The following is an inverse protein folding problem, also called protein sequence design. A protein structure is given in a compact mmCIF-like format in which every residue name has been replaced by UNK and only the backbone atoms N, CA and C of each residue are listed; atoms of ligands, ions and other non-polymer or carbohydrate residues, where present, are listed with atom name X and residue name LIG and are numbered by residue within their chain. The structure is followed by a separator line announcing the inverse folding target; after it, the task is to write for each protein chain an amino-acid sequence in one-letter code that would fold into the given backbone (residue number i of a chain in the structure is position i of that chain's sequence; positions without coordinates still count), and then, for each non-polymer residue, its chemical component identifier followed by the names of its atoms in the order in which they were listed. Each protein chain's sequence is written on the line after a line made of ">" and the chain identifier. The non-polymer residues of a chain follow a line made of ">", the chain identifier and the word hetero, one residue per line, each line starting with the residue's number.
data_IF_001862023259
#
_entry.id   IF_001862023259
#
_cell.length_a   1.000
_cell.length_b   1.000
_cell.length_c   1.000
_cell.angle_alpha   90.00
_cell.angle_beta   90.00
_cell.angle_gamma   90.00
#
_symmetry.space_group_name_H-M   'P 1'
#
loop_
_entity.id
_entity.type
_entity.pdbx_description
1 polymer ?
#
# COMPACT_ATOMS: atom_id res chain seq x y z
N UNK A 1 -13.28 -1.99 42.62
CA UNK A 1 -13.37 -2.78 42.16
C UNK A 1 -12.65 -2.87 41.13
N UNK A 2 -11.19 -3.00 40.98
CA UNK A 2 -10.85 -2.20 39.70
C UNK A 2 -9.64 -3.47 39.08
N UNK A 3 -10.01 -3.56 37.37
CA UNK A 3 -9.58 -4.45 36.80
C UNK A 3 -9.09 -3.52 35.63
N UNK A 4 -7.84 -3.42 35.53
CA UNK A 4 -6.95 -3.30 33.83
C UNK A 4 -6.17 -4.43 33.49
N UNK A 5 -7.02 -4.89 32.45
CA UNK A 5 -6.25 -5.48 31.17
C UNK A 5 -4.98 -4.67 30.67
N UNK A 6 -3.96 -6.17 31.09
CA UNK A 6 -2.41 -6.06 30.65
C UNK A 6 -2.30 -6.67 29.11
N UNK A 7 -2.72 -6.15 28.07
CA UNK A 7 -1.95 -6.82 27.26
C UNK A 7 -0.76 -7.23 27.22
N UNK A 8 -0.42 -8.32 26.94
CA UNK A 8 1.27 -8.98 26.86
C UNK A 8 1.41 -8.79 24.93
N UNK A 9 2.42 -7.97 25.03
CA UNK A 9 3.16 -7.84 24.04
C UNK A 9 4.37 -9.11 23.54
N UNK A 10 3.44 -10.13 22.91
CA UNK A 10 4.50 -11.26 22.87
C UNK A 10 5.66 -10.62 21.49
N UNK A 11 6.37 -10.30 22.12
CA UNK A 11 7.98 -10.41 22.11
C UNK A 11 8.69 -11.75 21.79
N UNK A 12 8.46 -12.58 21.05
CA UNK A 12 9.68 -13.59 20.56
C UNK A 12 11.32 -13.12 20.25
N UNK A 13 11.98 -12.92 21.39
CA UNK A 13 13.03 -12.82 21.00
C UNK A 13 14.08 -14.17 20.45
N UNK A 14 14.89 -13.06 19.37
CA UNK A 14 16.29 -14.33 18.65
C UNK A 14 15.48 -15.74 17.73
N UNK A 15 14.66 -16.02 17.30
CA UNK A 15 14.92 -16.27 16.06
C UNK A 15 16.58 -16.68 14.94
N UNK A 16 16.49 -17.62 15.59
CA UNK A 16 18.41 -17.67 14.21
C UNK A 16 18.19 -18.92 13.65
N UNK A 17 18.46 -18.81 12.24
CA UNK A 17 18.86 -17.02 11.80
C UNK A 17 18.09 -16.34 11.49
N UNK A 18 17.99 -14.94 11.35
CA UNK A 18 17.00 -13.86 11.70
C UNK A 18 16.25 -14.31 10.19
N UNK A 19 14.92 -14.03 11.03
CA UNK A 19 13.92 -13.89 9.62
C UNK A 19 13.85 -12.59 8.50
N UNK A 20 14.32 -14.04 7.53
CA UNK A 20 14.65 -12.95 5.97
C UNK A 20 12.81 -13.19 5.84
N UNK A 21 12.48 -11.20 5.66
CA UNK A 21 12.04 -11.21 4.55
C UNK A 21 11.54 -11.76 3.27
N UNK A 22 11.56 -12.52 2.63
CA UNK A 22 12.00 -12.68 0.90
C UNK A 22 11.06 -11.83 0.15
N UNK A 23 10.28 -10.77 0.64
CA UNK A 23 9.48 -9.89 -0.16
C UNK A 23 9.23 -8.46 0.30
N UNK A 24 10.28 -7.60 0.70
CA UNK A 24 10.26 -6.46 1.62
C UNK A 24 9.29 -5.87 1.03
N UNK A 25 8.71 -5.58 -0.12
CA UNK A 25 8.31 -4.53 -1.05
C UNK A 25 7.15 -4.86 -1.09
N UNK A 26 6.67 -6.27 -0.17
CA UNK A 26 4.87 -6.44 -0.24
C UNK A 26 4.45 -5.09 0.77
N UNK A 27 3.26 -4.84 0.19
CA UNK A 27 2.37 -3.60 1.17
C UNK A 27 1.36 -4.51 2.20
N UNK A 28 2.01 -3.79 3.24
CA UNK A 28 1.46 -3.83 4.64
C UNK A 28 0.30 -3.35 4.89
N UNK A 29 0.03 -2.00 4.38
CA UNK A 29 -1.41 -1.44 4.30
C UNK A 29 -1.43 -0.18 3.38
N UNK A 30 -2.69 0.03 3.23
CA UNK A 30 -2.74 1.34 2.28
C UNK A 30 -4.12 2.03 2.65
N UNK A 31 -4.08 3.33 2.43
CA UNK A 31 -4.81 4.50 2.80
C UNK A 31 -4.98 5.32 1.65
N UNK A 32 -6.49 5.77 1.21
CA UNK A 32 -7.29 6.25 0.14
C UNK A 32 -6.91 7.84 0.56
N UNK A 33 -6.04 8.72 0.10
CA UNK A 33 -6.49 10.01 0.60
C UNK A 33 -6.56 10.75 -0.69
N UNK A 34 -7.15 12.30 -0.27
CA UNK A 34 -8.08 13.34 -1.26
C UNK A 34 -6.93 13.16 -2.39
N UNK A 35 -7.32 13.72 -3.75
CA UNK A 35 -6.83 14.02 -5.01
C UNK A 35 -6.47 12.67 -5.45
N UNK A 36 -6.99 11.59 -5.27
CA UNK A 36 -6.49 10.18 -5.92
C UNK A 36 -5.20 9.78 -5.93
N UNK A 37 -4.74 9.67 -4.13
CA UNK A 37 -3.61 9.64 -3.74
C UNK A 37 -4.13 8.69 -2.41
N UNK A 38 -2.56 7.45 -2.50
CA UNK A 38 -2.43 6.75 -1.56
C UNK A 38 -1.39 6.76 -0.62
N UNK A 39 -1.73 6.32 0.58
CA UNK A 39 -0.77 6.62 1.28
C UNK A 39 -0.37 4.69 1.54
N UNK A 40 0.83 4.28 1.13
CA UNK A 40 0.87 2.73 1.07
C UNK A 40 2.01 2.82 2.15
N UNK A 41 2.26 1.44 3.14
CA UNK A 41 3.59 1.42 4.14
C UNK A 41 3.46 -0.56 3.74
N UNK A 42 5.35 -0.51 3.65
CA UNK A 42 5.48 -1.89 3.37
C UNK A 42 5.87 -2.91 4.54
N UNK A 43 6.40 -4.00 4.08
CA UNK A 43 6.65 -4.99 5.09
C UNK A 43 7.94 -4.57 5.97
N UNK A 44 8.87 -4.09 5.10
CA UNK A 44 10.45 -3.61 5.23
C UNK A 44 10.38 -2.17 6.06
N UNK A 45 8.99 -1.74 6.24
CA UNK A 45 8.75 -0.50 7.00
C UNK A 45 8.93 0.81 6.01
N UNK A 46 9.29 0.82 4.93
CA UNK A 46 9.30 1.92 3.89
C UNK A 46 7.45 2.69 3.73
N UNK A 47 7.88 3.64 3.75
CA UNK A 47 6.66 4.63 3.61
C UNK A 47 6.30 5.16 2.46
N UNK A 48 5.30 5.77 1.65
CA UNK A 48 5.27 6.80 1.11
C UNK A 48 3.84 7.20 0.27
N UNK A 49 3.91 7.84 -0.52
CA UNK A 49 2.55 8.34 -1.13
C UNK A 49 2.61 7.22 -3.10
N UNK A 50 1.52 7.05 -3.35
CA UNK A 50 1.09 7.10 -4.62
C UNK A 50 0.38 8.25 -5.31
N UNK A 51 0.87 9.04 -6.13
CA UNK A 51 -0.35 10.19 -7.00
C UNK A 51 -0.62 9.37 -8.34
N UNK A 52 -2.05 9.06 -8.68
CA UNK A 52 -2.57 8.55 -9.65
C UNK A 52 -3.23 9.13 -10.09
N UNK A 53 -3.39 10.54 -9.37
CA UNK A 53 -4.17 11.67 -10.13
C UNK A 53 -4.46 12.37 -12.12
N UNK A 54 -3.03 11.82 -12.56
CA UNK A 54 -2.79 12.40 -13.68
C UNK A 54 -3.14 10.85 -14.39
N UNK A 55 -2.90 9.57 -14.08
CA UNK A 55 -3.04 8.30 -14.70
C UNK A 55 -4.63 8.20 -14.73
N UNK A 56 -5.72 8.39 -13.69
CA UNK A 56 -7.12 7.98 -13.85
C UNK A 56 -8.28 9.21 -14.88
N UNK A 57 -7.72 10.56 -14.80
CA UNK A 57 -7.81 10.71 -16.00
C UNK A 57 -7.27 11.17 -17.03
N UNK A 58 -6.08 10.37 -17.45
CA UNK A 58 -5.55 10.20 -18.26
C UNK A 58 -6.42 9.53 -19.88
N UNK A 59 -6.47 10.34 -20.93
CA UNK A 59 -7.52 9.75 -21.65
C UNK A 59 -6.92 7.95 -22.48
N UNK A 60 -5.72 7.83 -21.99
CA UNK A 60 -5.40 6.73 -22.42
C UNK A 60 -5.21 6.06 -20.74
N UNK A 61 -5.83 5.95 -19.99
CA UNK A 61 -6.24 5.34 -18.46
C UNK A 61 -6.29 3.62 -18.99
N UNK A 62 -6.75 3.62 -19.83
CA UNK A 62 -7.27 2.10 -19.79
C UNK A 62 -7.84 1.08 -18.71
N UNK A 63 -6.92 0.50 -17.95
CA UNK A 63 -7.94 -0.44 -16.66
C UNK A 63 -7.88 0.32 -15.80
N UNK A 64 -7.24 1.71 -15.70
CA UNK A 64 -7.35 2.83 -14.48
C UNK A 64 -8.47 3.53 -14.78
N UNK A 65 -9.06 3.64 -15.78
CA UNK A 65 -9.94 4.73 -16.35
C UNK A 65 -11.41 4.85 -15.35
N UNK A 66 -11.73 2.66 -14.95
CA UNK A 66 -12.90 3.05 -13.41
C UNK A 66 -12.54 3.69 -11.78
N UNK A 67 -11.28 4.12 -11.65
CA UNK A 67 -10.80 4.56 -11.07
C UNK A 67 -11.15 6.18 -10.67
N UNK A 68 -11.29 7.10 -11.85
CA UNK A 68 -12.41 8.32 -11.91
C UNK A 68 -13.15 8.14 -11.25
N UNK A 69 -14.12 7.03 -10.73
CA UNK A 69 -15.01 7.43 -9.50
C UNK A 69 -14.25 7.02 -8.16
N UNK A 70 -14.34 8.53 -7.36
CA UNK A 70 -13.53 8.19 -6.50
C UNK A 70 -14.37 7.51 -5.09
N UNK A 71 -15.31 6.99 -5.31
CA UNK A 71 -16.33 5.53 -4.63
C UNK A 71 -15.75 4.42 -4.85
N UNK A 72 -15.23 4.23 -6.16
CA UNK A 72 -14.64 2.87 -6.23
C UNK A 72 -12.95 3.45 -5.75
N UNK A 73 -12.20 4.07 -5.80
CA UNK A 73 -10.88 4.97 -5.78
C UNK A 73 -11.21 4.18 -4.22
N UNK A 74 -11.75 5.06 -3.03
CA UNK A 74 -12.00 4.95 -1.93
C UNK A 74 -11.53 2.99 -1.16
N UNK A 75 -12.50 2.64 -2.11
CA UNK A 75 -12.35 1.32 -1.87
C UNK A 75 -10.99 0.36 -1.84
N UNK A 76 -9.99 1.36 -2.39
CA UNK A 76 -8.78 0.21 -2.35
C UNK A 76 -8.27 -1.07 -0.70
N UNK A 77 -7.80 -1.66 -0.90
CA UNK A 77 -7.24 -2.77 -0.08
C UNK A 77 -6.03 -2.98 -0.50
N UNK A 78 -5.20 -3.65 0.65
CA UNK A 78 -4.43 -5.00 0.25
C UNK A 78 -4.72 -6.50 0.19
N UNK A 79 -4.26 -6.88 -0.87
CA UNK A 79 -4.49 -8.20 -1.69
C UNK A 79 -3.31 -9.06 -1.92
N UNK A 80 -3.25 -10.11 -1.15
CA UNK A 80 -1.48 -10.74 -1.53
C UNK A 80 -0.38 -9.87 -1.34
N UNK A 81 -0.42 -8.74 -1.27
CA UNK A 81 0.91 -7.74 -0.51
C UNK A 81 0.91 -6.90 -1.76
N UNK A 82 -0.14 -6.75 -2.89
CA UNK A 82 -0.66 -5.74 -3.59
C UNK A 82 -1.66 -4.37 -2.96
N UNK A 83 -1.67 -3.53 -3.55
CA UNK A 83 -2.99 -2.26 -3.62
C UNK A 83 -3.77 -2.99 -4.54
N UNK A 84 -4.38 -3.00 -4.19
CA UNK A 84 -5.93 -3.53 -5.25
C UNK A 84 -7.33 -3.28 -4.84
N UNK A 85 -8.04 -3.03 -5.88
CA UNK A 85 -9.68 -2.36 -5.96
C UNK A 85 -10.29 -3.32 -6.06
N UNK A 86 -11.50 -3.38 -6.26
CA UNK A 86 -12.97 -4.45 -6.48
C UNK A 86 -12.66 -4.71 -8.26
N UNK A 87 -13.20 -5.73 -8.53
CA UNK A 87 -12.75 -5.76 -10.06
C UNK A 87 -11.10 -6.16 -10.57
N UNK A 88 -10.31 -6.84 -9.38
CA UNK A 88 -8.96 -7.19 -9.94
C UNK A 88 -8.08 -6.84 -10.44
N UNK A 89 -8.02 -5.26 -10.35
CA UNK A 89 -7.49 -4.16 -10.42
C UNK A 89 -6.39 -3.79 -9.51
N UNK A 90 -5.00 -4.06 -9.81
CA UNK A 90 -3.71 -4.08 -8.60
C UNK A 90 -2.27 -2.88 -9.18
N UNK A 91 -1.88 -2.40 -8.11
CA UNK A 91 -0.71 -1.58 -8.04
C UNK A 91 0.34 -2.97 -7.84
N UNK A 92 1.65 -3.07 -8.85
CA UNK A 92 2.79 -3.52 -8.70
C UNK A 92 3.61 -3.33 -8.03
N UNK A 93 3.59 -3.93 -6.49
CA UNK A 93 4.02 -3.37 -5.10
C UNK A 93 5.77 -3.48 -5.49
N UNK A 94 6.58 -3.85 -6.50
CA UNK A 94 7.47 -3.67 -6.28
C UNK A 94 8.20 -2.57 -7.33
N UNK A 95 7.60 -2.18 -8.10
CA UNK A 95 7.00 -0.96 -8.95
C UNK A 95 6.91 0.53 -8.00
N UNK A 96 5.99 0.24 -6.92
CA UNK A 96 5.72 1.30 -6.14
C UNK A 96 6.89 1.29 -5.25
N UNK A 97 7.05 0.02 -5.03
CA UNK A 97 8.70 0.45 -3.62
C UNK A 97 9.99 0.61 -3.91
N UNK A 98 10.08 0.43 -5.52
CA UNK A 98 11.41 1.31 -5.85
C UNK A 98 11.44 2.93 -6.05
N UNK A 99 10.34 3.49 -6.86
CA UNK A 99 10.08 4.65 -7.05
C UNK A 99 9.80 5.07 -5.63
N UNK A 100 8.78 4.85 -4.90
CA UNK A 100 8.90 5.43 -3.36
C UNK A 100 10.13 5.28 -2.60
N UNK A 101 11.32 4.13 -2.86
CA UNK A 101 12.57 4.55 -2.33
C UNK A 101 13.32 5.34 -2.80
N UNK A 102 13.29 5.82 -3.76
CA UNK A 102 14.05 6.36 -4.96
C UNK A 102 13.33 7.83 -4.67
N UNK A 103 12.45 8.07 -4.35
CA UNK A 103 11.70 9.53 -4.07
C UNK A 103 10.69 10.11 -3.12
N UNK A 104 10.32 9.10 -2.53
CA UNK A 104 9.54 9.34 -1.63
C UNK A 104 7.83 9.24 -1.87
N UNK A 105 7.57 9.11 -3.40
CA UNK A 105 6.61 9.54 -3.72
C UNK A 105 6.83 8.80 -5.30
N UNK A 106 5.86 7.56 -5.74
CA UNK A 106 5.53 7.15 -7.33
C UNK A 106 4.08 8.25 -7.92
N UNK A 107 4.87 8.97 -9.00
CA UNK A 107 3.90 9.25 -9.71
C UNK A 107 3.63 9.22 -10.90
N UNK A 108 2.21 7.97 -10.90
CA UNK A 108 1.61 7.36 -12.15
C UNK A 108 0.83 8.15 -12.90
N UNK A 109 2.39 7.80 -13.91
CA UNK A 109 1.52 9.23 -15.42
C UNK A 109 1.11 8.03 -15.97
#
# INVERSE_FOLDING_TARGET
>A
MSTQAITKEDIASSVVPPIQVKAPWRVKAVEALDDYRLHVRFIDGLEGEVDMAERVHAPDAGVFAVLADPDLFAQVYVELGAVTWPGELDLAPDAMHDEIKKYGVWRLK
#
